data_IF_681444364101
#
_entry.id   IF_681444364101
#
_cell.length_a   1.000
_cell.length_b   1.000
_cell.length_c   1.000
_cell.angle_alpha   90.00
_cell.angle_beta   90.00
_cell.angle_gamma   90.00
#
_symmetry.space_group_name_H-M   'P 1'
#
loop_
_entity.id
_entity.type
_entity.pdbx_description
1 polymer ?
#
# COMPACT_ATOMS: atom_id res chain seq x y z
N UNK A 1 7.66 -15.88 17.87
CA UNK A 1 7.56 -16.00 16.47
C UNK A 1 8.21 -14.53 15.51
N UNK A 2 9.42 -14.82 15.27
CA UNK A 2 9.64 -13.31 14.52
C UNK A 2 9.27 -13.68 13.11
N UNK A 3 8.26 -12.61 12.40
CA UNK A 3 8.22 -13.02 11.29
C UNK A 3 9.73 -12.09 10.50
N UNK A 4 10.11 -13.04 9.72
CA UNK A 4 11.09 -13.39 8.63
C UNK A 4 10.94 -13.02 7.62
N UNK A 5 10.46 -11.28 7.44
CA UNK A 5 10.56 -10.96 6.32
C UNK A 5 12.06 -10.05 5.66
N UNK A 6 13.30 -10.85 5.55
CA UNK A 6 14.36 -10.49 5.71
C UNK A 6 14.20 -10.40 3.83
N UNK A 7 14.37 -8.64 3.35
CA UNK A 7 15.66 -8.56 2.43
C UNK A 7 14.94 -8.93 0.85
N UNK A 8 13.73 -7.98 0.93
CA UNK A 8 13.62 -7.67 -0.79
C UNK A 8 12.92 -5.98 -0.46
N UNK A 9 13.65 -5.22 -1.04
CA UNK A 9 13.23 -4.14 -1.43
C UNK A 9 11.43 -3.94 -1.01
N UNK A 10 11.03 -3.52 -0.09
CA UNK A 10 9.72 -3.59 0.21
C UNK A 10 8.83 -3.01 -0.43
N UNK A 11 8.74 -3.28 -1.51
CA UNK A 11 7.44 -2.76 -2.33
C UNK A 11 6.13 -2.39 -1.81
N UNK A 12 5.79 -1.39 -1.09
CA UNK A 12 4.74 -0.87 -0.02
C UNK A 12 3.90 -0.19 -1.35
N UNK A 13 2.69 -0.61 -1.26
CA UNK A 13 1.69 0.22 -1.80
C UNK A 13 0.66 0.99 -0.88
N UNK A 14 0.63 2.24 -0.91
CA UNK A 14 0.05 3.35 -0.06
C UNK A 14 -1.18 3.59 -0.64
N UNK A 15 -2.48 3.76 0.05
CA UNK A 15 -3.46 4.63 -1.08
C UNK A 15 -4.02 5.22 -0.05
N UNK A 16 -3.95 6.61 0.02
CA UNK A 16 -4.42 7.85 1.05
C UNK A 16 -5.28 8.37 0.22
N UNK A 17 -6.50 8.30 0.97
CA UNK A 17 -8.20 8.91 0.84
C UNK A 17 -8.02 9.99 0.60
N UNK A 18 -8.97 10.41 0.23
CA UNK A 18 -9.49 12.15 0.46
C UNK A 18 -10.26 12.10 1.78
N UNK A 19 -10.28 11.48 2.71
CA UNK A 19 -10.27 11.76 4.24
C UNK A 19 -9.07 11.94 5.68
N UNK A 20 -7.77 12.07 4.49
CA UNK A 20 -6.49 11.37 4.75
C UNK A 20 -6.05 10.43 5.61
N UNK A 21 -6.89 9.19 5.90
CA UNK A 21 -5.94 8.14 6.18
C UNK A 21 -5.24 7.91 4.94
N UNK A 22 -3.86 7.27 5.57
CA UNK A 22 -2.81 6.93 4.30
C UNK A 22 -3.44 4.72 4.75
N UNK A 23 -3.61 4.01 3.77
CA UNK A 23 -3.16 2.93 3.89
C UNK A 23 -2.67 2.01 3.19
N UNK A 24 -1.39 0.70 4.07
CA UNK A 24 0.16 0.00 3.25
C UNK A 24 -0.89 -1.35 2.91
N UNK A 25 -0.67 -1.59 1.58
CA UNK A 25 -0.87 -3.11 1.30
C UNK A 25 -0.05 -3.83 0.78
N UNK A 26 0.39 -4.31 0.67
CA UNK A 26 1.10 -6.14 0.36
C UNK A 26 1.28 -5.88 -1.06
N UNK A 27 0.38 -5.46 -2.41
CA UNK A 27 -0.03 -5.69 -3.61
C UNK A 27 -0.22 -4.78 -4.31
N UNK A 28 -0.02 -4.54 -5.39
CA UNK A 28 -0.24 -3.23 -6.52
C UNK A 28 -2.44 -3.70 -6.79
N UNK A 29 -2.29 -4.57 -6.97
CA UNK A 29 -4.34 -4.87 -7.14
C UNK A 29 -4.61 -4.65 -6.06
N UNK A 30 -4.81 -5.30 -4.89
CA UNK A 30 -5.45 -4.73 -3.51
C UNK A 30 -5.53 -3.44 -3.42
N UNK A 31 -4.51 -2.34 -3.88
CA UNK A 31 -4.22 -0.98 -3.74
C UNK A 31 -5.13 0.07 -4.45
N UNK A 32 -4.67 -0.67 -5.68
CA UNK A 32 -5.26 -0.02 -7.44
C UNK A 32 -7.15 -0.27 -6.99
N UNK A 33 -7.61 -1.30 -6.49
CA UNK A 33 -8.99 -1.88 -5.82
C UNK A 33 -9.58 -1.05 -4.89
N UNK A 34 -9.06 -0.66 -3.78
CA UNK A 34 -8.85 -0.18 -2.56
C UNK A 34 -8.74 1.53 -3.07
N UNK A 35 -7.73 1.91 -4.17
CA UNK A 35 -7.95 3.73 -4.49
C UNK A 35 -9.26 4.00 -5.29
N UNK A 36 -9.43 3.29 -6.46
CA UNK A 36 -10.66 3.21 -7.03
C UNK A 36 -12.05 3.13 -6.17
N UNK A 37 -12.13 2.57 -5.08
CA UNK A 37 -13.15 2.18 -4.17
C UNK A 37 -13.25 3.27 -3.41
N UNK A 38 -12.82 3.62 -2.73
CA UNK A 38 -12.19 4.58 -1.84
C UNK A 38 -11.89 6.13 -2.33
N UNK A 39 -11.57 6.57 -3.71
CA UNK A 39 -11.41 8.01 -4.38
C UNK A 39 -10.28 8.38 -3.70
N UNK A 40 -9.05 6.99 -3.25
CA UNK A 40 -7.73 7.70 -3.02
C UNK A 40 -6.96 8.10 -3.90
N UNK A 41 -5.87 8.31 -3.78
CA UNK A 41 -4.52 8.17 -4.23
C UNK A 41 -3.90 7.16 -4.16
N UNK A 42 -3.16 6.61 -5.06
CA UNK A 42 -1.98 5.32 -5.28
C UNK A 42 -1.00 5.91 -5.30
N UNK A 43 0.04 5.55 -4.17
CA UNK A 43 1.27 5.58 -4.24
C UNK A 43 2.36 4.28 -4.55
N UNK A 44 3.16 3.92 -5.38
CA UNK A 44 4.28 3.03 -4.67
C UNK A 44 5.23 3.35 -3.82
N UNK A 45 4.99 2.87 -3.09
CA UNK A 45 6.99 3.10 -1.96
C UNK A 45 7.56 1.90 -1.79
N UNK A 46 8.89 2.23 -2.55
CA UNK A 46 10.19 1.13 -2.25
C UNK A 46 11.31 1.77 -1.56
N UNK A 47 11.29 0.79 -0.21
CA UNK A 47 12.48 0.90 0.55
C UNK A 47 13.46 0.27 -0.43
#
# INVERSE_FOLDING_TARGET
MGCNCGGRKAVTHQVTRPDGTTKSYGTAAEAKAAATASGGSYERIEH
#
